data_IF_621807523027
#
_entry.id   IF_621807523027
#
_cell.length_a   1.000
_cell.length_b   1.000
_cell.length_c   1.000
_cell.angle_alpha   90.00
_cell.angle_beta   90.00
_cell.angle_gamma   90.00
#
_symmetry.space_group_name_H-M   'P 1'
#
loop_
_entity.id
_entity.type
_entity.pdbx_description
1 polymer ?
#
# COMPACT_ATOMS: atom_id res chain seq x y z
N UNK A 1 -17.85 -22.45 18.59
CA UNK A 1 -18.25 -21.69 18.00
C UNK A 1 -18.34 -21.67 16.36
N UNK A 2 -19.12 -21.39 15.20
CA UNK A 2 -18.61 -21.17 14.27
C UNK A 2 -17.60 -20.36 13.96
N UNK A 3 -16.84 -20.33 13.58
CA UNK A 3 -15.89 -18.63 13.07
C UNK A 3 -16.35 -17.49 12.14
N UNK A 4 -16.48 -16.94 12.36
CA UNK A 4 -17.02 -15.63 11.39
C UNK A 4 -16.26 -14.42 11.13
N UNK A 5 -15.99 -13.90 9.47
CA UNK A 5 -15.17 -12.37 9.62
C UNK A 5 -15.58 -11.26 10.51
N UNK A 6 -16.55 -11.34 11.04
CA UNK A 6 -17.18 -10.17 12.06
C UNK A 6 -16.59 -10.34 13.28
N UNK A 7 -16.49 -11.48 14.24
CA UNK A 7 -15.24 -11.84 14.93
C UNK A 7 -14.13 -12.09 15.09
N UNK A 8 -13.76 -12.48 13.54
CA UNK A 8 -12.63 -12.29 13.29
C UNK A 8 -11.41 -11.07 13.42
N UNK A 9 -12.68 -10.22 12.61
CA UNK A 9 -12.09 -8.46 12.84
C UNK A 9 -11.74 -7.94 14.07
N UNK A 10 -12.28 -8.69 15.08
CA UNK A 10 -12.75 -7.91 16.31
C UNK A 10 -10.97 -8.63 16.82
N UNK A 11 -10.22 -9.52 16.54
CA UNK A 11 -9.06 -10.12 17.52
C UNK A 11 -8.51 -8.93 17.58
N UNK A 12 -7.98 -9.19 18.90
CA UNK A 12 -6.53 -8.32 19.65
C UNK A 12 -7.29 -6.33 18.92
N UNK A 13 -8.18 -6.32 18.35
CA UNK A 13 -8.31 -4.51 17.87
C UNK A 13 -8.25 -3.24 18.90
N UNK A 14 -9.11 -3.91 20.15
CA UNK A 14 -9.18 -3.09 21.06
C UNK A 14 -7.59 -2.79 21.49
N UNK A 15 -6.84 -3.41 21.94
CA UNK A 15 -5.37 -2.71 22.12
C UNK A 15 -4.74 -1.71 21.14
N UNK A 16 -5.23 -1.32 19.64
CA UNK A 16 -4.61 -0.68 18.81
C UNK A 16 -4.65 0.84 18.91
N UNK A 17 -3.34 1.34 18.98
CA UNK A 17 -3.52 2.78 18.85
C UNK A 17 -3.85 3.08 16.99
N UNK A 18 -4.91 4.27 17.14
CA UNK A 18 -5.29 4.56 15.97
C UNK A 18 -3.89 5.11 14.86
N UNK A 19 -3.68 4.74 13.68
CA UNK A 19 -2.45 5.31 12.27
C UNK A 19 -3.42 6.39 12.63
N UNK A 20 -2.17 7.28 12.35
CA UNK A 20 -2.70 8.87 12.08
C UNK A 20 -2.62 9.23 10.08
N UNK A 21 -2.81 7.76 9.66
CA UNK A 21 -2.47 7.95 8.13
C UNK A 21 -3.88 8.30 7.60
N UNK A 22 -5.32 7.46 7.91
CA UNK A 22 -6.54 8.14 7.85
C UNK A 22 -6.95 9.62 8.17
N UNK A 23 -6.50 10.20 9.05
CA UNK A 23 -6.67 11.51 9.36
C UNK A 23 -6.11 12.32 8.17
N UNK A 24 -4.65 12.27 8.04
CA UNK A 24 -3.67 12.97 7.04
C UNK A 24 -4.11 12.72 5.73
N UNK A 25 -5.18 11.73 5.32
CA UNK A 25 -5.91 11.85 4.38
C UNK A 25 -6.95 12.58 4.03
N UNK A 26 -7.96 12.13 5.06
CA UNK A 26 -8.79 12.90 5.43
C UNK A 26 -7.97 15.05 5.35
N UNK A 27 -7.11 15.44 6.05
CA UNK A 27 -7.22 16.79 5.62
C UNK A 27 -6.88 17.04 3.96
N UNK A 28 -6.05 15.83 3.05
CA UNK A 28 -5.34 16.05 1.71
C UNK A 28 -6.84 16.34 1.05
N UNK A 29 -8.09 15.34 1.48
CA UNK A 29 -9.18 15.58 0.72
C UNK A 29 -9.60 16.77 0.73
N UNK A 30 -9.70 17.12 1.53
CA UNK A 30 -10.22 18.92 1.65
C UNK A 30 -9.58 20.01 0.79
N UNK A 31 -8.39 19.48 0.19
CA UNK A 31 -7.47 20.60 -0.32
C UNK A 31 -8.34 20.21 -1.49
N UNK A 32 -8.15 21.44 -2.60
CA UNK A 32 -8.49 21.86 -3.85
C UNK A 32 -7.55 21.28 -4.69
N UNK A 33 -8.00 21.03 -6.10
CA UNK A 33 -7.26 20.29 -6.84
C UNK A 33 -5.25 20.89 -7.04
N UNK A 34 -5.46 22.37 -7.49
CA UNK A 34 -3.99 22.39 -7.02
C UNK A 34 -3.15 22.41 -6.16
N UNK A 35 -4.33 23.04 -4.95
CA UNK A 35 -3.54 22.74 -3.71
C UNK A 35 -2.56 21.36 -3.51
N UNK A 36 -3.50 20.02 -4.09
CA UNK A 36 -3.56 18.73 -4.21
C UNK A 36 -2.32 18.69 -5.03
N UNK A 37 -2.08 19.18 -5.73
CA UNK A 37 -0.99 18.78 -7.02
C UNK A 37 0.66 19.45 -6.66
N UNK A 38 0.31 20.81 -5.89
CA UNK A 38 1.27 21.39 -5.10
C UNK A 38 2.01 20.33 -3.97
N UNK A 39 0.93 19.69 -3.19
CA UNK A 39 1.41 19.21 -2.12
C UNK A 39 2.12 18.08 -2.64
N UNK A 40 1.31 17.14 -3.53
CA UNK A 40 2.71 16.12 -4.22
C UNK A 40 3.60 16.28 -4.46
N UNK A 41 3.95 18.25 -5.24
CA UNK A 41 5.44 18.19 -5.42
C UNK A 41 6.37 18.39 -4.14
N UNK A 42 5.71 19.32 -3.42
CA UNK A 42 6.47 19.60 -1.91
C UNK A 42 7.00 18.10 -0.94
N UNK A 43 6.20 17.51 -1.04
CA UNK A 43 6.05 16.38 -0.77
C UNK A 43 7.26 15.35 -1.03
N UNK A 44 7.39 15.49 -2.76
CA UNK A 44 8.18 14.69 -3.38
C UNK A 44 9.49 15.33 -3.65
N UNK A 45 9.56 16.38 -3.20
CA UNK A 45 10.96 17.31 -3.29
C UNK A 45 11.57 17.61 -2.03
N UNK A 46 10.88 17.37 -1.04
CA UNK A 46 11.38 17.93 0.30
C UNK A 46 11.53 16.44 1.39
N UNK A 47 10.25 15.73 1.03
CA UNK A 47 10.46 14.19 2.04
C UNK A 47 12.06 13.84 0.77
N UNK A 48 11.90 13.35 -0.57
CA UNK A 48 12.77 13.19 -1.49
C UNK A 48 14.48 13.11 -0.87
N UNK A 49 14.58 14.15 -0.07
CA UNK A 49 15.72 14.44 0.79
C UNK A 49 15.99 13.64 1.92
N UNK A 50 15.06 12.90 2.25
CA UNK A 50 14.99 12.00 3.29
C UNK A 50 14.75 10.49 3.19
N UNK A 51 13.84 10.63 2.19
CA UNK A 51 13.61 9.37 1.66
C UNK A 51 13.59 9.16 0.16
N UNK A 52 14.41 8.46 -0.25
CA UNK A 52 14.94 7.87 -1.53
C UNK A 52 13.82 7.23 -2.61
N UNK A 53 13.09 7.78 -3.27
CA UNK A 53 12.04 6.20 -3.91
C UNK A 53 13.58 5.20 -4.81
N UNK A 54 13.40 4.24 -5.01
CA UNK A 54 13.36 3.08 -5.99
C UNK A 54 12.74 3.61 -7.23
N UNK A 55 14.03 3.72 -8.07
CA UNK A 55 13.44 4.03 -9.98
C UNK A 55 12.61 3.08 -10.13
N UNK A 56 11.53 3.44 -11.07
CA UNK A 56 10.65 2.41 -11.52
C UNK A 56 11.00 1.51 -12.33
N UNK A 57 10.78 -0.40 -12.28
CA UNK A 57 11.55 -0.71 -13.57
C UNK A 57 10.93 -0.63 -15.13
N UNK A 58 11.97 -0.60 -16.09
CA UNK A 58 11.46 -0.23 -17.23
C UNK A 58 10.14 -0.30 -17.89
N UNK A 59 9.81 -1.81 -17.58
CA UNK A 59 8.28 -2.70 -17.76
C UNK A 59 7.41 -2.07 -17.37
N UNK A 60 7.59 -2.00 -15.88
CA UNK A 60 6.05 -0.87 -15.55
C UNK A 60 5.81 0.16 -15.95
N UNK A 61 6.79 0.96 -16.56
CA UNK A 61 7.32 2.61 -17.28
C UNK A 61 6.14 1.85 -18.39
N UNK A 62 6.21 0.98 -19.02
CA UNK A 62 5.67 1.02 -20.46
C UNK A 62 4.47 1.01 -20.22
N UNK A 63 3.79 0.27 -19.07
CA UNK A 63 2.51 0.10 -18.66
C UNK A 63 1.97 1.67 -18.61
N UNK A 64 2.59 2.63 -18.34
CA UNK A 64 2.17 4.27 -18.40
C UNK A 64 2.70 5.19 -19.36
N UNK A 65 3.33 4.03 -20.39
CA UNK A 65 3.91 4.98 -21.65
C UNK A 65 3.33 5.80 -22.31
N UNK A 66 1.94 5.00 -22.67
CA UNK A 66 1.05 6.02 -23.65
C UNK A 66 0.95 6.89 -23.38
N UNK A 67 0.04 7.16 -22.00
CA UNK A 67 -0.26 8.65 -20.91
C UNK A 67 1.27 9.28 -20.77
N UNK A 68 1.91 8.86 -20.22
CA UNK A 68 3.25 9.42 -20.12
C UNK A 68 3.79 10.49 -21.64
N UNK A 69 3.62 9.50 -22.82
CA UNK A 69 4.24 10.12 -24.21
C UNK A 69 3.49 11.60 -23.98
N UNK A 70 1.69 11.54 -24.26
CA UNK A 70 0.74 11.92 -24.73
C UNK A 70 1.49 13.22 -23.55
N UNK A 71 1.09 13.36 -21.96
CA UNK A 71 1.69 14.91 -21.65
C UNK A 71 2.76 15.18 -21.77
N UNK A 72 3.90 14.25 -22.11
CA UNK A 72 5.28 15.01 -22.80
C UNK A 72 5.13 15.76 -24.16
N UNK A 73 4.80 15.42 -24.95
CA UNK A 73 3.98 15.68 -26.15
C UNK A 73 3.07 17.08 -25.84
N UNK A 74 2.49 17.32 -24.93
CA UNK A 74 1.30 18.55 -24.73
C UNK A 74 2.09 19.81 -24.27
N UNK A 75 1.61 20.69 -24.62
CA UNK A 75 1.64 22.00 -24.29
C UNK A 75 1.46 22.25 -22.75
N UNK A 76 2.72 23.02 -22.33
CA UNK A 76 2.67 23.41 -20.59
C UNK A 76 1.17 23.64 -20.20
N UNK A 77 0.16 24.22 -20.56
CA UNK A 77 -0.75 24.59 -20.00
C UNK A 77 -1.83 23.22 -20.42
N UNK A 78 -1.69 22.53 -21.42
CA UNK A 78 -2.12 21.50 -20.98
C UNK A 78 -1.71 19.98 -20.55
N UNK A 79 -0.49 20.06 -20.01
CA UNK A 79 0.59 19.08 -19.25
C UNK A 79 -0.38 19.32 -17.64
N UNK A 80 -0.73 20.54 -17.51
CA UNK A 80 -1.18 20.74 -15.75
C UNK A 80 -2.86 20.56 -16.31
N UNK A 81 -3.39 21.08 -16.89
CA UNK A 81 -4.75 21.00 -16.92
C UNK A 81 -4.97 19.07 -17.11
N UNK A 82 -4.10 18.42 -17.41
CA UNK A 82 -4.31 16.87 -17.47
C UNK A 82 -4.10 16.45 -16.28
N UNK A 83 -3.22 17.06 -15.12
CA UNK A 83 -2.78 16.50 -14.21
C UNK A 83 -4.04 17.21 -13.12
N UNK A 84 -4.37 18.17 -13.80
CA UNK A 84 -5.32 18.54 -12.95
C UNK A 84 -7.38 17.29 -13.08
N UNK A 85 -7.20 16.95 -14.20
CA UNK A 85 -8.32 16.20 -14.50
C UNK A 85 -8.12 15.02 -13.73
N UNK A 86 -6.74 14.87 -13.96
CA UNK A 86 -6.40 13.23 -12.90
C UNK A 86 -6.74 13.59 -11.29
N UNK A 87 -6.48 14.56 -10.91
CA UNK A 87 -6.13 14.95 -9.11
C UNK A 87 -7.72 15.71 -8.92
N UNK A 88 -8.27 16.40 -9.59
CA UNK A 88 -10.19 16.09 -9.49
C UNK A 88 -11.24 14.97 -9.86
N UNK A 89 -10.70 13.44 -10.28
CA UNK A 89 -11.35 12.65 -10.55
C UNK A 89 -11.95 12.88 -11.52
N UNK A 90 -11.51 13.27 -12.68
CA UNK A 90 -12.69 14.22 -13.50
C UNK A 90 -12.72 12.91 -14.62
N UNK A 91 -14.08 12.62 -15.02
CA UNK A 91 -14.25 11.74 -16.00
C UNK A 91 -13.86 12.28 -17.80
N UNK A 92 -12.79 11.76 -17.83
CA UNK A 92 -11.64 12.18 -19.01
C UNK A 92 -11.31 11.27 -19.98
N UNK A 93 -10.49 11.17 -20.84
CA UNK A 93 -10.09 10.36 -21.36
C UNK A 93 -8.83 9.57 -21.01
N UNK A 94 -7.85 10.72 -20.15
CA UNK A 94 -6.68 10.49 -19.15
C UNK A 94 -6.88 9.78 -18.08
N UNK A 95 -7.94 10.49 -17.45
CA UNK A 95 -8.41 9.81 -16.23
C UNK A 95 -8.99 8.16 -15.80
N UNK A 96 -9.84 8.57 -16.90
CA UNK A 96 -10.06 6.61 -17.49
C UNK A 96 -8.45 6.00 -17.72
N UNK A 97 -7.82 6.11 -18.22
CA UNK A 97 -6.63 5.56 -19.05
C UNK A 97 -5.73 5.39 -17.73
N UNK A 98 -5.71 6.42 -16.29
CA UNK A 98 -4.73 6.28 -15.31
C UNK A 98 -5.32 5.45 -14.47
N UNK A 99 -7.45 5.32 -14.29
CA UNK A 99 -8.17 4.79 -13.84
C UNK A 99 -7.85 3.15 -13.77
N UNK A 100 -7.56 2.92 -15.12
CA UNK A 100 -7.24 1.45 -15.03
C UNK A 100 -6.05 0.76 -14.55
N UNK A 101 -4.86 2.03 -14.21
CA UNK A 101 -3.37 1.61 -13.77
C UNK A 101 -3.74 0.86 -12.63
N UNK A 102 -2.70 -0.50 -12.14
CA UNK A 102 -2.48 -1.05 -11.24
C UNK A 102 -1.62 0.46 -10.38
N UNK A 103 -2.24 0.04 -8.86
CA UNK A 103 -1.56 0.64 -7.80
C UNK A 103 0.49 1.34 -7.85
N UNK A 104 0.61 0.16 -8.37
CA UNK A 104 2.12 -0.06 -8.77
C UNK A 104 2.59 0.68 -10.36
N UNK A 105 1.00 0.69 -11.05
CA UNK A 105 1.48 1.69 -12.08
C UNK A 105 1.41 2.96 -11.79
N UNK A 106 0.76 3.18 -11.34
CA UNK A 106 0.43 4.90 -10.74
C UNK A 106 1.17 5.31 -10.01
N UNK A 107 2.04 4.83 -9.19
CA UNK A 107 3.52 4.87 -8.59
C UNK A 107 4.20 5.34 -9.30
N UNK A 108 4.68 4.37 -10.25
CA UNK A 108 5.53 4.96 -11.24
C UNK A 108 5.40 6.26 -12.20
N UNK A 109 4.19 5.86 -12.42
CA UNK A 109 3.77 6.84 -13.47
C UNK A 109 4.11 8.96 -12.58
N UNK A 110 3.65 8.24 -11.54
CA UNK A 110 3.65 9.97 -10.69
C UNK A 110 5.26 10.18 -10.34
N UNK A 111 6.07 8.93 -10.42
CA UNK A 111 7.75 9.19 -9.98
C UNK A 111 8.25 9.83 -11.32
N UNK A 112 7.80 9.10 -12.65
CA UNK A 112 8.25 9.98 -13.46
C UNK A 112 7.87 10.86 -13.89
N UNK A 113 6.44 11.13 -13.75
CA UNK A 113 6.34 13.11 -13.82
C UNK A 113 7.21 13.71 -12.35
N UNK A 114 7.27 13.31 -11.61
CA UNK A 114 8.20 14.01 -10.92
C UNK A 114 9.47 14.44 -11.67
N UNK A 115 10.15 13.20 -11.94
CA UNK A 115 11.40 13.46 -12.63
C UNK A 115 11.66 14.33 -13.91
N UNK A 116 10.64 14.37 -14.70
CA UNK A 116 10.56 15.32 -16.09
C UNK A 116 10.35 16.33 -15.28
N UNK A 117 9.54 16.25 -14.14
CA UNK A 117 9.20 17.91 -13.78
C UNK A 117 10.34 18.87 -13.30
N UNK A 118 11.08 18.19 -12.65
CA UNK A 118 12.46 18.40 -12.43
C UNK A 118 13.66 18.37 -13.31
N UNK A 119 13.48 17.92 -14.65
CA UNK A 119 13.78 17.77 -16.10
C UNK A 119 13.56 19.52 -16.70
N UNK A 120 12.64 20.03 -16.19
CA UNK A 120 11.32 20.70 -17.17
C UNK A 120 11.04 20.45 -18.01
N UNK A 121 10.67 18.93 -18.44
CA UNK A 121 10.36 18.27 -19.50
C UNK A 121 8.69 18.83 -19.67
N UNK A 122 8.16 18.35 -17.82
CA UNK A 122 6.66 18.50 -17.65
C UNK A 122 6.87 20.08 -16.95
N UNK A 123 5.32 20.37 -16.80
CA UNK A 123 5.47 21.99 -16.27
C UNK A 123 5.69 21.66 -14.73
N UNK A 124 6.44 22.43 -13.80
CA UNK A 124 6.98 22.30 -12.63
C UNK A 124 5.22 23.26 -11.59
N UNK A 125 5.50 23.07 -10.49
CA UNK A 125 4.37 24.17 -9.99
C UNK A 125 5.15 24.89 -10.30
N UNK A 126 4.65 26.64 -10.38
CA UNK A 126 4.89 27.68 -10.70
C UNK A 126 5.57 28.39 -10.00
N UNK A 127 6.96 28.84 -10.25
CA UNK A 127 8.02 29.63 -9.69
C UNK A 127 7.14 31.03 -9.05
N UNK A 128 6.99 31.05 -7.06
CA UNK A 128 6.44 32.13 -7.01
C UNK A 128 4.93 31.26 -6.17
N UNK A 129 4.37 30.00 -6.57
CA UNK A 129 3.14 29.75 -5.96
C UNK A 129 3.22 29.81 -4.81
N UNK A 130 2.61 30.00 -4.21
CA UNK A 130 2.26 30.95 -3.03
C UNK A 130 1.70 29.40 -2.33
N UNK A 131 2.74 28.43 -1.25
CA UNK A 131 1.64 27.79 -0.33
C UNK A 131 0.77 27.81 0.53
N UNK A 132 -0.53 27.13 0.10
CA UNK A 132 -1.91 27.60 1.14
C UNK A 132 -1.58 27.59 2.10
N UNK A 133 -2.41 27.90 3.45
CA UNK A 133 -2.37 27.26 4.66
C UNK A 133 -2.48 25.63 4.79
N UNK A 134 -3.94 25.64 3.55
CA UNK A 134 -3.97 23.62 3.75
C UNK A 134 -2.90 23.06 3.39
N UNK A 135 -2.06 23.26 2.61
CA UNK A 135 -1.11 22.45 1.61
C UNK A 135 -0.07 22.61 2.93
N UNK A 136 -0.10 23.75 3.66
CA UNK A 136 1.10 23.60 4.81
C UNK A 136 0.62 22.70 6.17
N UNK A 137 -0.56 23.28 6.52
CA UNK A 137 -1.12 21.78 7.33
C UNK A 137 -0.54 20.30 6.79
N UNK A 138 -1.24 20.06 5.73
CA UNK A 138 -1.27 18.22 4.97
C UNK A 138 0.52 18.39 5.43
N UNK A 139 1.11 18.87 4.71
CA UNK A 139 2.58 18.80 4.81
C UNK A 139 3.30 18.37 5.99
N UNK A 140 2.54 19.63 6.88
CA UNK A 140 3.20 19.54 8.40
C UNK A 140 3.29 18.02 9.13
N UNK A 141 1.34 17.99 8.51
CA UNK A 141 0.88 16.73 9.07
C UNK A 141 1.70 15.33 8.89
N UNK A 142 1.93 14.92 7.95
CA UNK A 142 3.05 14.18 6.88
C UNK A 142 4.20 14.04 7.16
N UNK A 143 5.20 15.31 7.57
CA UNK A 143 6.30 15.44 8.02
C UNK A 143 6.66 14.71 9.40
N UNK A 144 5.22 15.13 10.35
CA UNK A 144 5.23 14.36 11.93
C UNK A 144 5.38 12.82 11.69
N UNK A 145 4.67 11.97 11.08
CA UNK A 145 4.64 10.69 11.60
C UNK A 145 5.57 10.02 10.66
N UNK A 146 5.86 8.85 11.24
CA UNK A 146 6.88 8.12 10.84
C UNK A 146 7.70 7.59 9.00
N UNK A 147 8.21 7.39 8.83
CA UNK A 147 8.78 6.90 7.24
C UNK A 147 7.73 6.19 6.47
N UNK A 148 7.71 5.06 7.50
CA UNK A 148 6.52 3.91 6.62
C UNK A 148 4.67 4.64 6.67
N UNK A 149 5.06 5.78 7.18
CA UNK A 149 3.10 6.54 7.38
C UNK A 149 3.93 7.18 6.72
N UNK A 150 4.75 8.16 6.18
CA UNK A 150 4.66 8.92 5.27
C UNK A 150 4.38 8.09 3.86
N UNK A 151 5.19 7.13 3.82
CA UNK A 151 5.15 6.59 2.33
C UNK A 151 3.85 6.08 1.86
N UNK A 152 3.01 5.69 2.99
CA UNK A 152 1.38 5.18 2.90
C UNK A 152 0.77 6.51 2.57
N UNK A 153 0.72 7.15 3.19
CA UNK A 153 0.20 8.74 3.18
C UNK A 153 0.17 8.97 1.18
N UNK A 154 1.85 9.41 1.02
CA UNK A 154 2.03 9.31 -0.31
C UNK A 154 1.14 8.50 -1.36
N UNK A 155 1.14 6.96 -1.15
CA UNK A 155 0.74 6.50 -1.77
C UNK A 155 -1.11 6.26 -2.00
N UNK A 156 -1.43 6.27 -1.07
CA UNK A 156 -2.72 6.76 -0.83
C UNK A 156 -3.04 8.05 -1.49
N UNK A 157 -2.50 8.91 -1.42
CA UNK A 157 -3.26 9.86 -2.57
C UNK A 157 -3.58 10.03 -3.80
N UNK A 158 -2.23 9.14 -4.11
CA UNK A 158 -1.86 9.04 -5.79
C UNK A 158 -3.17 8.15 -6.55
N UNK A 159 -3.17 6.78 -5.35
CA UNK A 159 -4.30 5.74 -5.65
C UNK A 159 -5.46 6.04 -6.15
N UNK A 160 -6.04 7.14 -5.27
CA UNK A 160 -7.42 7.72 -5.64
C UNK A 160 -7.20 8.76 -6.84
N UNK A 161 -6.06 8.89 -7.01
CA UNK A 161 -6.67 10.37 -8.78
C UNK A 161 -7.27 8.97 -9.62
N UNK A 162 -7.44 10.00 -10.46
CA UNK A 162 -8.45 9.29 -11.90
C UNK A 162 -9.68 9.36 -11.82
N UNK A 163 -9.91 8.56 -13.00
CA UNK A 163 -11.93 8.01 -13.06
C UNK A 163 -11.93 6.56 -11.84
N UNK A 164 -13.00 6.65 -11.38
CA UNK A 164 -13.62 5.18 -10.53
C UNK A 164 -13.91 4.44 -11.33
N UNK A 165 -13.05 3.66 -11.93
CA UNK A 165 -13.49 2.70 -12.93
C UNK A 165 -14.34 1.14 -12.24
N UNK A 166 -14.69 1.13 -10.60
CA UNK A 166 -15.28 0.29 -9.61
C UNK A 166 -16.77 0.00 -10.40
N UNK A 167 -17.18 0.98 -10.51
CA UNK A 167 -18.68 0.89 -11.18
C UNK A 167 -18.62 0.34 -12.72
N UNK A 168 -17.73 0.33 -13.61
CA UNK A 168 -17.49 -0.23 -14.73
C UNK A 168 -17.40 -1.45 -14.73
N UNK A 169 -18.03 -1.86 -15.87
CA UNK A 169 -18.76 -3.87 -16.15
C UNK A 169 -17.09 -4.17 -16.62
N UNK A 170 -17.15 -5.44 -16.70
CA UNK A 170 -15.71 -6.28 -16.98
C UNK A 170 -15.74 -6.14 -18.49
N UNK A 171 -16.60 -5.94 -19.72
CA UNK A 171 -16.43 -6.22 -20.47
C UNK A 171 -16.50 -5.16 -21.47
N UNK A 172 -16.44 -3.58 -20.67
CA UNK A 172 -16.16 -2.73 -21.67
C UNK A 172 -14.87 -2.11 -21.92
N UNK A 173 -13.98 -2.51 -21.28
CA UNK A 173 -12.01 -2.35 -21.22
C UNK A 173 -11.57 -3.53 -20.98
N UNK A 174 -10.45 -3.66 -21.85
CA UNK A 174 -9.39 -4.76 -21.83
C UNK A 174 -8.82 -5.15 -20.39
N UNK A 175 -8.66 -5.96 -20.62
CA UNK A 175 -8.14 -6.89 -19.25
C UNK A 175 -6.79 -6.01 -19.10
N UNK A 176 -6.05 -5.22 -17.69
CA UNK A 176 -4.97 -4.17 -17.75
C UNK A 176 -3.91 -5.51 -18.06
N UNK A 177 -2.73 -5.41 -18.05
CA UNK A 177 -1.52 -5.93 -18.83
C UNK A 177 -1.49 -6.34 -17.26
N UNK A 178 -0.38 -7.62 -16.89
CA UNK A 178 -0.21 -8.07 -15.77
C UNK A 178 1.17 -7.29 -15.28
N UNK A 179 1.45 -7.02 -13.91
CA UNK A 179 2.06 -6.29 -13.38
C UNK A 179 3.32 -7.03 -13.51
N UNK A 180 4.44 -6.56 -13.92
CA UNK A 180 6.06 -6.81 -14.24
C UNK A 180 6.12 -7.26 -12.77
N UNK A 181 6.95 -8.18 -12.17
CA UNK A 181 7.33 -8.52 -11.02
C UNK A 181 8.43 -7.44 -10.49
N UNK A 182 8.67 -7.21 -9.54
CA UNK A 182 9.54 -6.97 -9.00
C UNK A 182 10.76 -7.73 -8.73
N UNK A 183 12.12 -7.26 -9.17
CA UNK A 183 13.31 -8.20 -9.28
C UNK A 183 13.99 -8.08 -7.34
N UNK A 184 14.13 -9.04 -7.35
CA UNK A 184 14.57 -9.03 -5.87
C UNK A 184 16.07 -9.34 -5.87
N UNK A 185 16.75 -8.02 -5.21
CA UNK A 185 18.12 -8.28 -5.33
C UNK A 185 19.07 -8.67 -3.92
N UNK A 186 18.15 -9.43 -3.44
CA UNK A 186 18.40 -10.50 -2.29
C UNK A 186 17.93 -11.60 -1.72
N UNK A 187 18.26 -12.46 -0.88
CA UNK A 187 17.70 -13.92 -0.77
C UNK A 187 16.70 -13.88 0.22
N UNK A 188 15.67 -13.86 -0.18
CA UNK A 188 14.19 -14.19 0.54
C UNK A 188 14.68 -14.78 2.00
N UNK A 189 13.87 -14.39 3.24
CA UNK A 189 14.20 -14.76 4.57
C UNK A 189 13.20 -15.99 4.73
N UNK A 190 13.67 -16.92 4.45
CA UNK A 190 13.27 -18.70 4.25
C UNK A 190 13.25 -19.07 5.67
N UNK A 191 13.84 -18.99 7.20
CA UNK A 191 13.94 -19.48 8.30
C UNK A 191 13.45 -18.21 9.04
N UNK A 192 12.07 -17.93 9.26
CA UNK A 192 11.29 -16.75 9.80
C UNK A 192 11.38 -17.22 11.73
N UNK A 193 11.90 -16.95 12.48
CA UNK A 193 11.96 -16.84 13.88
C UNK A 193 11.09 -15.42 14.21
N UNK A 194 9.95 -16.48 15.18
CA UNK A 194 8.83 -14.88 15.55
C UNK A 194 9.30 -15.29 17.47
N UNK A 195 9.41 -14.48 18.38
CA UNK A 195 9.63 -14.83 19.71
C UNK A 195 8.42 -15.07 19.61
N UNK A 196 7.66 -16.07 20.89
CA UNK A 196 6.10 -16.61 21.46
C UNK A 196 5.57 -16.80 20.49
N UNK A 197 6.05 -17.18 19.22
CA UNK A 197 4.85 -18.10 18.21
C UNK A 197 5.99 -18.73 17.01
N UNK A 198 5.78 -20.19 17.51
CA UNK A 198 5.66 -21.08 16.54
C UNK A 198 4.67 -21.61 15.58
N UNK A 199 4.01 -20.81 15.46
CA UNK A 199 2.84 -21.58 14.60
C UNK A 199 3.31 -22.27 13.25
N UNK A 200 2.77 -23.01 12.41
CA UNK A 200 3.32 -23.37 11.37
C UNK A 200 2.93 -22.59 10.42
N UNK A 201 1.69 -22.32 10.17
CA UNK A 201 0.94 -21.67 9.51
C UNK A 201 1.21 -20.34 9.08
N UNK A 202 1.61 -19.35 9.98
CA UNK A 202 2.54 -18.25 10.24
C UNK A 202 3.55 -18.07 9.66
N UNK A 203 4.56 -18.95 10.40
CA UNK A 203 5.84 -19.31 9.81
C UNK A 203 5.99 -19.21 8.58
N UNK A 204 5.12 -20.18 7.87
CA UNK A 204 5.11 -20.62 6.09
C UNK A 204 4.50 -19.50 5.46
N UNK A 205 3.76 -18.77 6.45
CA UNK A 205 3.23 -17.28 5.49
C UNK A 205 4.09 -16.33 5.14
N UNK A 206 4.75 -16.28 6.30
CA UNK A 206 5.96 -14.88 5.96
C UNK A 206 6.65 -15.27 4.94
N UNK A 207 7.34 -17.04 4.74
CA UNK A 207 8.29 -17.24 4.38
C UNK A 207 8.00 -17.31 2.84
N UNK A 208 6.69 -17.64 2.41
CA UNK A 208 6.08 -17.57 1.28
C UNK A 208 5.64 -16.45 0.47
N UNK A 209 5.33 -15.38 1.57
CA UNK A 209 5.30 -13.95 1.00
C UNK A 209 7.10 -13.46 0.55
N UNK A 210 7.70 -13.69 1.49
CA UNK A 210 9.10 -13.08 1.08
C UNK A 210 9.84 -14.01 0.20
N UNK A 211 8.97 -14.93 -0.16
CA UNK A 211 9.64 -15.60 -1.45
C UNK A 211 8.72 -15.19 -2.56
N UNK A 212 7.92 -14.84 -2.66
CA UNK A 212 6.93 -14.21 -3.65
C UNK A 212 6.30 -15.54 -4.35
N UNK A 213 5.83 -16.61 -3.67
CA UNK A 213 5.51 -18.24 -3.81
C UNK A 213 3.80 -17.76 -3.32
N UNK A 214 3.00 -16.84 -4.63
CA UNK A 214 2.01 -16.44 -3.17
C UNK A 214 0.86 -17.44 -3.39
N UNK A 215 1.21 -18.61 -4.25
CA UNK A 215 0.06 -19.91 -4.82
C UNK A 215 0.28 -20.77 -3.36
N UNK A 216 1.65 -20.76 -2.82
CA UNK A 216 1.77 -21.27 -1.55
C UNK A 216 1.54 -20.37 -0.58
N UNK A 217 1.18 -19.20 -0.73
CA UNK A 217 0.58 -18.61 0.73
C UNK A 217 -0.70 -18.66 0.56
N UNK A 218 -1.46 -18.71 0.18
CA UNK A 218 -3.15 -18.80 -0.34
C UNK A 218 -2.97 -20.02 -0.02
N UNK A 219 -2.74 -21.28 -0.30
CA UNK A 219 -2.87 -22.86 0.33
C UNK A 219 -2.87 -23.33 1.60
N UNK A 220 -2.29 -21.78 2.51
CA UNK A 220 -2.37 -21.66 3.76
C UNK A 220 -3.67 -21.21 4.37
N UNK A 221 -4.44 -20.89 3.33
CA UNK A 221 -5.86 -20.23 3.65
C UNK A 221 -6.63 -21.22 3.77
N UNK A 222 -7.50 -21.31 4.58
CA UNK A 222 -8.54 -22.18 4.13
C UNK A 222 -9.72 -21.98 3.32
N UNK A 223 -10.84 -22.01 2.25
CA UNK A 223 -10.94 -21.65 1.47
C UNK A 223 -12.22 -20.88 0.98
N UNK A 224 -12.81 -20.76 2.33
CA UNK A 224 -13.66 -19.56 2.70
C UNK A 224 -13.03 -18.09 3.95
N UNK A 225 -11.53 -18.75 3.74
CA UNK A 225 -10.22 -17.59 4.21
C UNK A 225 -10.41 -16.28 4.08
N UNK A 226 -9.73 -15.40 4.82
CA UNK A 226 -9.73 -13.78 4.10
C UNK A 226 -8.56 -13.30 4.69
N UNK A 227 -7.85 -12.28 3.86
CA UNK A 227 -6.71 -11.28 3.60
C UNK A 227 -7.41 -10.10 3.95
N UNK A 228 -7.25 -9.10 5.33
CA UNK A 228 -7.20 -7.79 5.11
C UNK A 228 -6.42 -6.81 5.22
N UNK A 229 -6.25 -6.12 4.47
CA UNK A 229 -4.89 -5.14 3.89
C UNK A 229 -5.16 -3.95 4.83
N UNK A 230 -3.73 -3.12 5.26
CA UNK A 230 -4.60 -1.62 5.60
C UNK A 230 -5.47 -0.91 5.43
N UNK A 231 -6.04 -0.43 6.29
CA UNK A 231 -7.60 0.62 5.74
C UNK A 231 -8.48 0.05 4.65
N UNK A 232 -8.35 -1.70 4.50
CA UNK A 232 -9.23 -1.88 3.40
C UNK A 232 -9.98 -3.26 3.85
N UNK A 233 -11.19 -2.83 3.26
CA UNK A 233 -12.08 -3.98 3.78
C UNK A 233 -11.62 -6.02 3.35
N UNK A 234 -12.22 -6.94 4.17
CA UNK A 234 -11.01 -8.16 3.93
C UNK A 234 -11.23 -8.40 2.45
N UNK A 235 -10.85 -9.39 1.80
CA UNK A 235 -10.70 -9.80 0.85
C UNK A 235 -10.80 -11.27 0.85
N UNK A 236 -11.65 -11.90 0.07
CA UNK A 236 -12.40 -12.90 1.11
C UNK A 236 -12.11 -14.18 -0.13
N UNK A 237 -11.47 -15.52 0.01
CA UNK A 237 -11.67 -16.68 -1.08
C UNK A 237 -10.02 -16.70 -1.40
N UNK A 238 -9.65 -17.78 -1.94
CA UNK A 238 -8.07 -18.01 -2.70
C UNK A 238 -8.01 -17.13 -4.03
N UNK A 239 -8.81 -17.24 -4.66
CA UNK A 239 -8.86 -16.36 -6.14
C UNK A 239 -8.68 -14.92 -6.32
N UNK A 240 -9.34 -13.84 -5.45
CA UNK A 240 -9.53 -12.98 -5.29
C UNK A 240 -7.77 -12.79 -3.99
N UNK A 241 -7.17 -13.18 -2.83
CA UNK A 241 -6.57 -13.02 -2.25
C UNK A 241 -5.28 -13.10 -3.20
N UNK A 242 -5.26 -13.96 -3.75
CA UNK A 242 -4.10 -14.26 -5.17
C UNK A 242 -3.85 -13.17 -5.67
N UNK A 243 -4.94 -12.90 -6.37
CA UNK A 243 -4.92 -11.70 -7.11
C UNK A 243 -4.69 -10.31 -6.42
N UNK A 244 -4.91 -10.61 -5.36
CA UNK A 244 -4.21 -9.13 -4.61
C UNK A 244 -2.74 -9.31 -3.86
N UNK A 245 -2.02 -10.81 -3.63
CA UNK A 245 -0.84 -10.37 -3.68
C UNK A 245 -0.20 -10.22 -4.74
N UNK A 246 -0.42 -10.77 -5.98
CA UNK A 246 0.25 -10.97 -7.41
C UNK A 246 0.33 -9.19 -7.51
N UNK A 247 -0.76 -8.73 -7.23
CA UNK A 247 -1.18 -7.14 -8.21
C UNK A 247 0.13 -6.07 -6.66
N UNK A 248 -0.33 -6.38 -5.87
CA UNK A 248 0.02 -5.42 -4.49
C UNK A 248 1.04 -5.78 -3.44
N UNK A 249 2.03 -7.21 -3.56
CA UNK A 249 2.49 -7.45 -2.28
C UNK A 249 4.02 -8.10 -2.79
N UNK A 250 3.89 -8.14 -4.31
CA UNK A 250 5.40 -8.52 -4.69
C UNK A 250 6.58 -7.59 -4.18
N UNK A 251 7.44 -8.74 -4.06
CA UNK A 251 8.53 -7.81 -3.71
C UNK A 251 9.22 -7.59 -2.00
N UNK A 252 7.35 -7.50 -1.48
CA UNK A 252 7.44 -7.47 -0.04
C UNK A 252 8.99 -7.72 0.90
N UNK A 253 9.76 -7.41 1.65
CA UNK A 253 10.21 -8.20 2.78
C UNK A 253 9.84 -8.08 4.48
N UNK A 254 9.11 -9.34 4.61
CA UNK A 254 8.49 -9.02 6.01
C UNK A 254 9.46 -9.78 7.12
N UNK A 255 9.82 -8.79 8.19
CA UNK A 255 10.82 -9.43 9.31
C UNK A 255 9.93 -8.87 10.40
N UNK A 256 9.07 -9.82 11.04
CA UNK A 256 8.18 -10.40 11.72
C UNK A 256 9.26 -10.28 13.24
N UNK A 257 9.20 -9.83 14.18
CA UNK A 257 9.99 -9.99 15.61
C UNK A 257 9.72 -11.15 16.34
N UNK A 258 8.38 -10.65 17.32
CA UNK A 258 8.12 -11.34 18.30
C UNK A 258 6.22 -11.34 18.10
N UNK A 259 5.74 -12.13 18.79
CA UNK A 259 4.29 -12.14 19.22
C UNK A 259 3.15 -13.07 20.42
N UNK A 260 2.14 -13.03 20.08
CA UNK A 260 1.58 -14.06 21.00
C UNK A 260 0.48 -14.90 20.45
N UNK A 261 0.30 -15.93 20.97
CA UNK A 261 -0.72 -17.31 20.71
C UNK A 261 -1.92 -17.63 21.75
N UNK A 262 -2.88 -17.36 21.57
CA UNK A 262 -3.90 -17.45 22.65
C UNK A 262 -5.06 -18.89 22.03
N UNK A 263 -4.39 -19.60 22.71
CA UNK A 263 -5.54 -21.04 22.14
C UNK A 263 -6.97 -20.87 22.52
N UNK A 264 -8.02 -21.13 22.04
CA UNK A 264 -9.04 -20.64 22.05
C UNK A 264 -9.55 -22.31 22.56
N UNK A 265 -10.55 -22.35 23.57
CA UNK A 265 -11.72 -23.59 23.69
C UNK A 265 -11.62 -24.79 22.57
N UNK A 266 -12.13 -24.41 21.23
CA UNK A 266 -12.72 -24.85 20.05
C UNK A 266 -11.22 -25.63 19.46
N UNK A 267 -10.31 -25.19 19.81
CA UNK A 267 -9.03 -25.52 19.07
C UNK A 267 -8.88 -24.15 18.16
N UNK A 268 -9.15 -23.55 17.77
CA UNK A 268 -8.63 -22.16 17.42
C UNK A 268 -7.60 -21.31 18.24
N UNK A 269 -7.22 -20.71 17.44
CA UNK A 269 -5.92 -20.08 17.56
C UNK A 269 -5.97 -18.50 17.24
N UNK A 270 -5.99 -17.22 17.83
CA UNK A 270 -5.82 -16.17 17.98
C UNK A 270 -4.33 -15.62 18.13
N UNK A 271 -3.89 -15.51 17.30
CA UNK A 271 -2.42 -14.90 17.08
C UNK A 271 -2.00 -13.35 16.77
N UNK A 272 -1.29 -12.92 17.47
CA UNK A 272 -1.16 -11.15 17.09
C UNK A 272 0.93 -11.34 16.75
N UNK A 273 1.54 -11.12 15.64
CA UNK A 273 2.98 -10.98 15.59
C UNK A 273 2.73 -9.48 15.17
N UNK A 274 3.73 -8.87 15.92
CA UNK A 274 4.77 -7.48 15.08
C UNK A 274 5.51 -7.59 14.67
N UNK A 275 6.09 -6.35 13.71
CA UNK A 275 7.74 -6.23 13.07
C UNK A 275 7.45 -5.34 12.02
N UNK A 276 8.41 -5.66 10.97
CA UNK A 276 8.82 -4.34 10.02
C UNK A 276 8.64 -5.22 9.09
N UNK A 277 7.97 -4.49 8.16
CA UNK A 277 7.82 -4.54 6.71
C UNK A 277 8.80 -3.55 5.82
N UNK A 278 9.53 -4.34 4.57
CA UNK A 278 9.95 -3.34 3.67
C UNK A 278 8.91 -3.50 2.47
N UNK A 279 9.13 -2.31 1.41
CA UNK A 279 8.54 -2.34 0.50
C UNK A 279 9.78 -2.03 -0.93
N UNK A 280 9.48 -2.95 -1.95
CA UNK A 280 10.62 -2.34 -3.22
C UNK A 280 10.70 -1.10 -3.48
N UNK A 281 9.56 -0.26 -3.27
CA UNK A 281 9.76 1.32 -3.86
C UNK A 281 10.76 1.73 -2.88
N UNK A 282 11.02 1.71 -1.50
CA UNK A 282 11.85 2.67 -1.05
C UNK A 282 13.26 1.50 -0.26
N UNK A 283 13.39 0.57 -0.79
CA UNK A 283 14.73 -0.56 -0.24
C UNK A 283 14.22 -0.70 0.97
N UNK A 284 15.27 -0.95 1.67
CA UNK A 284 15.66 -1.36 2.63
C UNK A 284 15.74 -0.20 3.62
N UNK A 285 15.66 1.23 3.59
CA UNK A 285 15.86 2.29 4.23
C UNK A 285 14.66 3.09 4.52
N UNK A 286 13.63 2.43 4.74
CA UNK A 286 12.21 2.43 5.36
C UNK A 286 11.44 1.01 5.59
N UNK A 287 11.44 1.20 6.89
CA UNK A 287 10.94 0.13 7.52
C UNK A 287 9.27 0.58 7.61
N UNK A 288 8.33 -0.06 7.80
CA UNK A 288 6.89 -0.02 7.96
C UNK A 288 6.50 -0.80 9.26
N UNK A 289 5.92 -0.37 10.30
CA UNK A 289 5.61 -0.78 11.55
C UNK A 289 4.16 -1.40 11.55
N UNK A 290 4.62 -3.03 11.27
CA UNK A 290 3.22 -3.38 11.07
C UNK A 290 2.84 -4.44 12.14
N UNK A 291 1.78 -4.73 12.67
CA UNK A 291 1.19 -5.97 13.32
C UNK A 291 0.15 -6.84 11.72
N UNK A 292 0.11 -8.13 12.13
CA UNK A 292 -0.52 -9.40 11.95
C UNK A 292 -1.54 -9.71 13.30
N UNK A 293 -2.81 -9.88 12.50
CA UNK A 293 -3.60 -10.47 13.44
C UNK A 293 -4.00 -11.48 12.61
N UNK A 294 -3.65 -13.27 13.02
CA UNK A 294 -4.20 -14.17 12.54
C UNK A 294 -5.26 -15.16 12.99
N UNK A 295 -6.36 -15.29 12.96
CA UNK A 295 -7.08 -16.28 13.20
C UNK A 295 -6.91 -17.50 12.22
N UNK A 296 -6.05 -18.96 13.36
CA UNK A 296 -6.05 -19.96 12.78
C UNK A 296 -6.87 -21.12 12.87
N UNK A 297 -7.98 -21.60 12.05
CA UNK A 297 -9.07 -23.02 12.67
C UNK A 297 -8.48 -23.98 13.03
N UNK A 298 -9.36 -24.45 13.48
CA UNK A 298 -8.80 -25.80 14.25
C UNK A 298 -7.78 -27.11 13.12
N UNK A 299 -8.19 -26.65 12.21
CA UNK A 299 -7.19 -27.89 10.99
C UNK A 299 -5.83 -26.93 10.79
N UNK A 300 -5.55 -25.81 11.63
CA UNK A 300 -4.58 -25.54 10.90
C UNK A 300 -4.36 -24.32 9.93
N UNK A 301 -5.30 -24.29 9.30
CA UNK A 301 -5.62 -22.96 8.43
C UNK A 301 -6.00 -21.33 8.62
N UNK A 302 -5.37 -20.78 7.99
CA UNK A 302 -5.47 -19.45 8.18
C UNK A 302 -7.07 -19.19 7.63
N UNK A 303 -8.01 -18.92 8.89
CA UNK A 303 -9.78 -18.34 8.56
C UNK A 303 -9.13 -16.63 8.28
N UNK A 304 -8.21 -15.78 8.81
CA UNK A 304 -8.55 -14.58 8.70
C UNK A 304 -7.13 -14.38 8.64
N UNK A 305 -6.78 -13.09 8.23
CA UNK A 305 -5.24 -12.28 8.66
C UNK A 305 -5.66 -10.81 8.66
N UNK A 306 -5.73 -9.87 9.48
CA UNK A 306 -5.72 -8.76 9.11
C UNK A 306 -3.79 -8.24 9.23
N UNK A 307 -3.46 -7.12 8.78
CA UNK A 307 -2.20 -6.35 8.51
C UNK A 307 -2.61 -4.90 8.81
N UNK A 308 -1.80 -4.34 10.21
CA UNK A 308 -2.44 -3.45 9.95
C UNK A 308 -0.87 -2.21 10.64
N UNK A 309 -1.48 -0.74 9.58
CA UNK A 309 -0.12 -0.22 10.00
C UNK A 309 -0.41 0.31 11.97
N UNK A 310 0.99 0.53 12.32
CA UNK A 310 1.12 0.72 13.79
C UNK A 310 1.11 1.77 13.93
N UNK A 311 0.66 2.55 15.01
CA UNK A 311 0.55 4.55 15.19
C UNK A 311 2.08 4.62 15.39
N UNK A 312 3.09 3.92 15.68
CA UNK A 312 4.36 4.20 16.35
C UNK A 312 5.13 3.12 16.08
N UNK A 313 6.47 3.08 16.46
CA UNK A 313 7.24 1.52 17.14
C UNK A 313 7.18 1.14 18.42
N UNK A 314 7.18 2.14 19.20
CA UNK A 314 6.60 1.79 20.33
C UNK A 314 5.58 0.53 20.39
N UNK A 315 4.08 0.62 19.63
CA UNK A 315 3.49 -0.09 19.27
C UNK A 315 4.24 -2.10 18.99
N UNK A 316 5.38 -1.56 18.62
CA UNK A 316 5.89 -3.09 18.27
C UNK A 316 5.67 -4.24 19.20
N UNK A 317 5.98 -3.30 20.80
CA UNK A 317 6.01 -3.75 22.12
C UNK A 317 5.11 -4.07 22.80
N UNK A 318 4.11 -3.72 22.35
CA UNK A 318 2.92 -3.95 22.64
C UNK A 318 2.25 -5.09 21.81
N UNK A 319 2.48 -6.04 22.68
CA UNK A 319 1.81 -7.00 22.51
C UNK A 319 0.65 -7.52 24.27
N UNK A 320 -0.03 -6.95 23.53
CA UNK A 320 -1.19 -7.18 25.16
C UNK A 320 -2.66 -8.32 24.67
N UNK A 321 -2.30 -9.24 25.58
CA UNK A 321 -3.73 -9.99 25.73
C UNK A 321 -4.75 -9.33 25.49
N UNK A 322 -5.82 -10.24 25.24
CA UNK A 322 -7.60 -9.93 24.86
C UNK A 322 -7.89 -10.25 26.42
#
# INVERSE_FOLDING_TARGET
MSLTLQSAQSIFSNSQVPSPIPATIALFDQLNVDDKLAYLWYAYTEMGKTITPAAPGAARLQLAATLLTQIKEASKEEQLKIMRELASRADSPFSRSYGFFSVNTKLAFWFELGELMKQGVIAPVPIGYQMSPGVKVVLEATQRIDPGQQITVLRNTVVEMGFDTSTLGPSTYPKGAAEPNFERTGTPISSVQIDGVDEKAVLSYIEAMNADKFDVAVDLFATDGALQPPFQKPIVGHALIAKYMRDEAQGLNMMPKQGICEVQPDGSKQIKVTGVVQTPWFGVTVGMNISWRFLINPQGKIFFVAINMLASPEELMSLRPV
#
